data_IF_559029224169
#
_entry.id   IF_559029224169
#
_cell.length_a   1.000
_cell.length_b   1.000
_cell.length_c   1.000
_cell.angle_alpha   90.00
_cell.angle_beta   90.00
_cell.angle_gamma   90.00
#
_symmetry.space_group_name_H-M   'P 1'
#
loop_
_entity.id
_entity.type
_entity.pdbx_description
1 polymer ?
#
# COMPACT_ATOMS: atom_id res chain seq x y z
N UNK A 1 21.57 0.19 -2.33
CA UNK A 1 20.26 -0.35 -2.93
C UNK A 1 19.52 0.31 -2.25
N UNK A 2 18.74 0.72 -2.94
CA UNK A 2 17.79 1.91 -2.80
C UNK A 2 17.21 2.11 -1.99
N UNK A 3 17.38 2.97 -0.97
CA UNK A 3 16.56 3.80 0.22
C UNK A 3 14.76 4.32 -0.36
N UNK A 4 14.39 3.12 0.13
CA UNK A 4 12.83 3.67 0.53
C UNK A 4 13.05 4.98 1.05
N UNK A 5 12.41 6.23 0.75
CA UNK A 5 12.30 7.21 1.00
C UNK A 5 12.60 7.67 2.60
N UNK A 6 13.94 8.10 3.71
CA UNK A 6 13.80 7.77 5.00
C UNK A 6 12.14 8.48 5.43
N UNK A 7 11.23 8.58 5.15
CA UNK A 7 9.93 9.18 5.63
C UNK A 7 9.14 8.52 4.56
N UNK A 8 7.96 7.90 4.04
CA UNK A 8 6.56 7.55 3.61
C UNK A 8 5.97 9.05 3.92
N UNK A 9 5.90 10.11 2.48
CA UNK A 9 4.86 11.03 2.78
C UNK A 9 3.57 10.61 3.42
N UNK A 10 3.21 11.81 3.82
CA UNK A 10 1.42 11.80 4.57
C UNK A 10 0.54 12.05 3.43
N UNK A 11 -0.87 11.77 2.96
CA UNK A 11 -1.33 10.35 3.96
C UNK A 11 -0.42 9.19 3.11
N UNK A 12 -0.75 8.21 4.19
CA UNK A 12 -0.45 7.00 3.80
C UNK A 12 -1.42 6.15 3.16
N UNK A 13 -1.68 5.70 1.99
CA UNK A 13 -2.40 5.07 1.06
C UNK A 13 -2.14 3.18 1.00
N UNK A 14 -3.08 2.57 0.78
CA UNK A 14 -2.93 1.36 0.66
C UNK A 14 -4.28 0.85 -0.55
N UNK A 15 -3.96 -0.35 -1.50
CA UNK A 15 -5.03 -0.89 -2.21
C UNK A 15 -4.27 -2.35 -2.28
N UNK A 16 -5.70 -2.64 -2.15
CA UNK A 16 -4.85 -4.57 -2.07
C UNK A 16 -5.47 -5.22 -3.86
N UNK A 17 -5.17 -5.24 -4.35
CA UNK A 17 -5.63 -6.10 -5.78
C UNK A 17 -5.37 -7.62 -5.19
N UNK A 18 -6.27 -8.88 -5.95
CA UNK A 18 -5.89 -9.80 -6.33
C UNK A 18 -4.85 -10.09 -6.57
N UNK A 19 -4.28 -11.40 -6.14
CA UNK A 19 -2.10 -11.62 -6.40
C UNK A 19 -2.43 -12.39 -7.71
N UNK A 20 -1.40 -11.36 -8.58
CA UNK A 20 -1.40 -11.86 -9.91
C UNK A 20 0.14 -12.05 -10.15
N UNK A 21 1.00 -11.91 -9.44
CA UNK A 21 2.42 -12.27 -9.48
C UNK A 21 3.31 -13.06 -8.29
N UNK A 22 3.74 -13.96 -8.82
CA UNK A 22 4.55 -15.40 -8.13
C UNK A 22 5.22 -13.69 -7.00
N UNK A 23 5.02 -13.95 -5.93
CA UNK A 23 5.76 -13.83 -4.67
C UNK A 23 5.34 -11.95 -4.70
N UNK A 24 4.04 -11.53 -4.66
CA UNK A 24 3.12 -10.81 -4.76
C UNK A 24 2.36 -10.52 -3.35
N UNK A 25 2.23 -9.99 -2.87
CA UNK A 25 1.10 -9.68 -1.48
C UNK A 25 -0.27 -9.13 -1.90
N UNK A 26 -0.14 -9.07 -3.13
CA UNK A 26 -1.13 -7.91 -3.58
C UNK A 26 -0.97 -6.39 -3.34
N UNK A 27 -0.52 -5.91 -2.59
CA UNK A 27 -0.35 -4.42 -1.74
C UNK A 27 0.37 -3.59 -2.49
N UNK A 28 -0.31 -2.44 -2.88
CA UNK A 28 0.34 -1.28 -3.34
C UNK A 28 0.03 0.11 -2.83
N UNK A 29 0.81 0.72 -2.07
CA UNK A 29 1.26 1.60 -0.99
C UNK A 29 2.33 3.09 -0.97
N UNK A 30 1.74 3.75 -0.81
CA UNK A 30 2.23 5.23 -1.36
C UNK A 30 1.83 6.22 -0.19
N UNK A 31 2.99 7.22 -0.23
CA UNK A 31 2.72 8.13 0.75
C UNK A 31 2.60 9.42 -0.42
N UNK A 32 2.03 10.35 0.54
CA UNK A 32 0.94 11.50 -0.41
C UNK A 32 -0.02 11.39 -1.28
N UNK A 33 -0.33 12.70 -1.92
CA UNK A 33 -1.92 12.72 -2.45
C UNK A 33 -1.72 12.21 -3.60
N UNK A 34 -0.90 12.28 -4.29
CA UNK A 34 -0.76 11.81 -5.82
C UNK A 34 -0.35 10.54 -6.19
N UNK A 35 -1.69 9.80 -7.01
CA UNK A 35 -1.58 8.53 -7.41
C UNK A 35 -1.61 8.58 -8.75
N UNK A 36 -0.44 7.37 -9.44
CA UNK A 36 -0.28 7.52 -10.84
C UNK A 36 -0.14 5.91 -10.86
N UNK A 37 -0.99 5.47 -12.45
CA UNK A 37 -0.45 4.59 -12.99
C UNK A 37 0.73 4.29 -13.39
N UNK A 38 1.62 5.29 -13.77
CA UNK A 38 2.86 5.03 -14.31
C UNK A 38 3.72 3.34 -14.06
N UNK A 39 4.22 2.88 -14.91
CA UNK A 39 4.70 1.26 -14.71
C UNK A 39 5.79 1.51 -13.70
N UNK A 40 6.69 3.05 -13.27
CA UNK A 40 7.69 3.49 -12.56
C UNK A 40 6.86 3.93 -11.22
N UNK A 41 5.96 4.16 -11.22
CA UNK A 41 5.18 4.59 -10.00
C UNK A 41 5.87 3.69 -8.44
N UNK A 42 5.60 2.32 -8.76
CA UNK A 42 5.89 1.30 -7.90
C UNK A 42 7.32 0.68 -7.93
N UNK A 43 7.80 0.87 -6.82
CA UNK A 43 8.83 -0.71 -6.66
C UNK A 43 8.95 -1.64 -5.94
N UNK A 44 8.87 -3.04 -6.07
CA UNK A 44 9.17 -4.08 -5.60
C UNK A 44 9.53 -3.78 -3.56
N UNK A 45 8.66 -4.13 -2.98
CA UNK A 45 9.18 -3.99 -1.33
C UNK A 45 8.44 -5.26 -1.00
N UNK A 46 10.39 -5.97 0.35
CA UNK A 46 9.62 -7.28 0.80
C UNK A 46 8.62 -6.69 2.53
N UNK A 47 7.60 -7.31 2.50
CA UNK A 47 6.97 -7.03 3.82
C UNK A 47 8.18 -6.74 5.17
N UNK A 48 8.82 -7.51 5.53
CA UNK A 48 10.01 -7.14 6.09
C UNK A 48 10.59 -5.72 6.44
N UNK A 49 11.07 -5.06 5.47
CA UNK A 49 11.37 -3.85 5.17
C UNK A 49 10.19 -2.92 5.65
N UNK A 50 9.32 -2.79 4.90
CA UNK A 50 7.93 -2.10 5.49
C UNK A 50 7.38 -2.32 6.64
N UNK A 51 8.00 -3.21 7.51
CA UNK A 51 7.73 -3.40 8.62
C UNK A 51 8.75 -2.52 10.07
N UNK A 52 9.77 -2.69 9.35
CA UNK A 52 10.94 -1.98 9.96
C UNK A 52 10.46 -0.23 9.58
N UNK A 53 9.88 0.33 8.26
CA UNK A 53 9.71 1.46 8.06
C UNK A 53 8.52 2.40 8.86
N UNK A 54 7.20 1.58 8.65
CA UNK A 54 6.18 1.75 8.76
C UNK A 54 5.18 0.38 9.43
N UNK A 55 5.70 0.51 11.23
CA UNK A 55 4.87 -0.48 11.39
C UNK A 55 3.19 -1.00 11.14
N UNK A 56 2.85 0.58 11.84
CA UNK A 56 1.47 0.91 11.77
C UNK A 56 0.68 0.47 10.44
N UNK A 57 1.67 -0.23 9.44
CA UNK A 57 0.78 -0.66 8.06
C UNK A 57 0.43 -2.07 8.46
N UNK A 58 1.46 -2.84 9.64
CA UNK A 58 0.44 -4.66 9.53
C UNK A 58 -0.51 -4.86 9.72
N UNK A 59 -1.11 -3.68 10.06
CA UNK A 59 -2.89 -3.73 10.82
C UNK A 59 -3.81 -4.27 9.32
N UNK A 60 -3.45 -3.44 8.22
CA UNK A 60 -4.03 -3.37 7.20
C UNK A 60 -3.70 -4.55 6.52
N UNK A 61 -2.33 -5.65 6.68
CA UNK A 61 -1.94 -6.77 5.28
C UNK A 61 -2.99 -7.59 5.65
N UNK A 62 -3.85 -8.02 6.82
CA UNK A 62 -4.21 -8.85 6.47
C UNK A 62 -6.35 -8.89 6.12
N UNK A 63 -6.31 -7.55 5.67
CA UNK A 63 -7.20 -7.73 4.62
C UNK A 63 -7.35 -8.05 3.39
N UNK A 64 -8.94 -8.65 2.89
CA UNK A 64 -8.60 -9.37 1.88
C UNK A 64 -8.38 -8.44 0.32
N UNK A 65 -8.46 -8.76 -1.03
CA UNK A 65 -8.17 -8.11 -1.86
C UNK A 65 -9.76 -7.46 -2.05
N UNK A 66 -9.55 -6.46 -2.47
CA UNK A 66 -10.89 -5.06 -2.42
C UNK A 66 -11.08 -4.21 -1.24
N UNK A 67 -9.90 -4.27 -0.75
CA UNK A 67 -10.00 -3.45 0.50
C UNK A 67 -8.67 -2.10 0.32
N UNK A 68 -9.44 -0.65 0.92
CA UNK A 68 -8.08 0.38 0.89
C UNK A 68 -8.37 0.75 2.40
N UNK A 69 -7.23 1.11 2.42
CA UNK A 69 -6.87 2.36 3.57
C UNK A 69 -5.97 3.42 3.17
N UNK A 70 -6.47 4.52 3.95
CA UNK A 70 -5.96 5.49 3.95
C UNK A 70 -5.52 6.06 5.32
N UNK A 71 -4.43 6.68 5.64
CA UNK A 71 -4.13 7.42 7.42
C UNK A 71 -3.40 8.63 7.20
N UNK A 72 -3.73 9.69 7.79
CA UNK A 72 -2.57 10.16 8.52
C UNK A 72 -2.68 10.72 9.96
N UNK A 73 -2.23 11.92 10.52
CA UNK A 73 -1.60 12.05 11.93
C UNK A 73 -3.07 11.98 12.58
N UNK A 74 -4.49 12.61 11.73
CA UNK A 74 -5.80 13.03 12.24
C UNK A 74 -7.14 12.13 11.92
N UNK A 75 -6.47 11.49 10.83
CA UNK A 75 -7.30 10.59 9.99
C UNK A 75 -7.21 9.63 9.95
N UNK A 76 -8.09 8.61 9.58
CA UNK A 76 -8.00 7.20 9.45
C UNK A 76 -9.29 6.19 8.47
N UNK A 77 -9.11 5.79 7.63
CA UNK A 77 -10.58 5.44 7.06
C UNK A 77 -9.56 4.13 5.98
N UNK A 78 -10.69 3.35 6.11
CA UNK A 78 -10.57 1.74 5.52
C UNK A 78 -11.96 1.15 5.29
N UNK A 79 -11.96 0.89 3.58
CA UNK A 79 -12.94 0.66 3.01
C UNK A 79 -13.09 -0.14 2.23
N UNK A 80 -14.36 -0.89 1.75
CA UNK A 80 -14.08 -1.88 0.21
C UNK A 80 -14.44 -1.16 -0.56
N UNK A 81 -13.56 -1.53 -1.95
CA UNK A 81 -13.56 -0.85 -2.63
C UNK A 81 -13.74 -2.34 -3.87
N UNK A 82 -14.87 -2.52 -4.40
CA UNK A 82 -15.04 -3.91 -5.59
C UNK A 82 -14.49 -3.38 -6.94
N UNK A 83 -14.25 -1.84 -7.01
CA UNK A 83 -13.47 -1.84 -8.63
C UNK A 83 -12.23 -2.49 -8.59
N UNK A 84 -11.46 -3.01 -7.19
CA UNK A 84 -10.22 -3.45 -7.36
C UNK A 84 -10.26 -4.76 -7.43
N UNK A 85 -11.35 -5.61 -7.42
CA UNK A 85 -11.79 -7.09 -8.18
C UNK A 85 -11.63 -7.05 -9.16
N UNK A 86 -11.90 -6.64 -10.02
CA UNK A 86 -12.22 -6.70 -11.40
C UNK A 86 -10.85 -6.48 -12.27
N UNK A 87 -10.88 -7.35 -13.47
CA UNK A 87 -9.52 -7.61 -14.08
C UNK A 87 -9.83 -7.55 -15.10
#
# INVERSE_FOLDING_TARGET
MNTFAKELLWPVNGLRHPVKAVHSAGWYIWGGEEFSEASDFFSPLHIHHLLETMPKVLQYLGLAPGWRFLFDETYEDVWFDESLLIL
#
